data_IF_001777997599
#
_entry.id   IF_001777997599
#
_cell.length_a   1.000
_cell.length_b   1.000
_cell.length_c   1.000
_cell.angle_alpha   90.00
_cell.angle_beta   90.00
_cell.angle_gamma   90.00
#
_symmetry.space_group_name_H-M   'P 1'
#
loop_
_entity.id
_entity.type
_entity.pdbx_description
1 polymer ?
#
# COMPACT_ATOMS: atom_id res chain seq x y z
N UNK A 1 -0.89 -31.14 68.35
CA UNK A 1 -1.86 -30.32 68.79
C UNK A 1 -2.86 -30.75 67.65
N UNK A 2 -4.02 -31.37 68.43
CA UNK A 2 -5.69 -31.14 68.64
C UNK A 2 -5.92 -30.27 67.16
N UNK A 3 -7.35 -31.23 66.62
CA UNK A 3 -8.66 -30.86 65.78
C UNK A 3 -8.42 -30.37 64.31
N UNK A 4 -9.26 -31.34 63.23
CA UNK A 4 -10.20 -31.98 63.04
C UNK A 4 -11.33 -30.60 62.66
N UNK A 5 -12.08 -30.56 61.13
CA UNK A 5 -13.33 -30.39 60.72
C UNK A 5 -13.29 -30.45 58.97
N UNK A 6 -13.70 -31.50 58.76
CA UNK A 6 -14.50 -31.93 57.16
C UNK A 6 -15.57 -31.00 57.15
N UNK A 7 -15.98 -30.12 55.91
CA UNK A 7 -17.06 -30.01 55.64
C UNK A 7 -17.59 -30.26 53.97
N UNK A 8 -17.77 -30.58 53.83
CA UNK A 8 -18.51 -31.08 52.12
C UNK A 8 -19.29 -29.68 51.84
N UNK A 9 -19.79 -29.72 50.67
CA UNK A 9 -21.12 -28.67 50.32
C UNK A 9 -20.40 -27.71 49.16
N UNK A 10 -20.01 -27.68 47.59
CA UNK A 10 -21.36 -28.04 47.22
C UNK A 10 -21.39 -27.51 45.69
N UNK A 11 -21.49 -27.69 44.66
CA UNK A 11 -21.24 -27.60 42.92
C UNK A 11 -22.06 -26.27 42.91
N UNK A 12 -20.88 -25.56 41.80
CA UNK A 12 -21.57 -25.18 40.17
C UNK A 12 -20.24 -24.31 39.27
N UNK A 13 -21.05 -25.26 38.21
CA UNK A 13 -20.32 -24.89 36.82
C UNK A 13 -20.46 -23.28 36.47
N UNK A 14 -20.47 -23.16 34.97
CA UNK A 14 -19.13 -23.12 34.14
C UNK A 14 -18.57 -21.89 33.53
N UNK A 15 -17.83 -21.43 32.67
CA UNK A 15 -17.55 -20.24 31.78
C UNK A 15 -17.35 -19.14 32.44
N UNK A 16 -16.49 -18.45 33.05
CA UNK A 16 -15.88 -17.41 32.14
C UNK A 16 -14.72 -17.44 31.66
N UNK A 17 -14.80 -17.47 29.88
CA UNK A 17 -13.59 -16.93 28.61
C UNK A 17 -13.48 -15.54 28.71
N UNK A 18 -12.77 -15.50 29.56
CA UNK A 18 -11.90 -13.88 30.19
C UNK A 18 -11.07 -14.09 28.35
N UNK A 19 -11.82 -12.68 28.17
CA UNK A 19 -11.13 -12.29 26.70
C UNK A 19 -9.38 -11.33 27.31
N UNK A 20 -8.34 -12.26 26.80
CA UNK A 20 -7.39 -11.99 26.93
C UNK A 20 -7.01 -11.02 25.61
N UNK A 21 -6.91 -9.38 26.51
CA UNK A 21 -6.18 -8.44 25.31
C UNK A 21 -5.12 -9.11 24.59
N UNK A 22 -4.90 -9.07 23.28
CA UNK A 22 -3.77 -9.04 22.66
C UNK A 22 -2.43 -8.19 23.49
N UNK A 23 -1.20 -8.58 23.30
CA UNK A 23 -0.26 -7.96 24.22
C UNK A 23 0.42 -7.42 22.44
N UNK A 24 1.37 -6.84 22.69
CA UNK A 24 2.29 -5.44 21.82
C UNK A 24 2.86 -6.59 20.39
N UNK A 25 3.12 -7.61 20.83
CA UNK A 25 4.23 -8.80 20.26
C UNK A 25 2.87 -9.09 19.09
N UNK A 26 1.74 -9.06 19.08
CA UNK A 26 0.87 -10.04 18.73
C UNK A 26 0.39 -8.90 17.43
N UNK A 27 0.53 -7.68 17.51
CA UNK A 27 0.13 -6.63 16.66
C UNK A 27 0.55 -6.56 15.25
N UNK A 28 2.14 -7.51 15.22
CA UNK A 28 2.52 -6.97 14.02
C UNK A 28 2.50 -8.78 12.68
N UNK A 29 1.73 -9.17 13.89
CA UNK A 29 1.08 -10.75 12.94
C UNK A 29 -0.02 -10.56 12.13
N UNK A 30 -0.84 -9.39 12.46
CA UNK A 30 -2.14 -8.82 11.95
C UNK A 30 -2.26 -8.18 10.61
N UNK A 31 -0.90 -7.39 10.30
CA UNK A 31 -0.92 -6.55 9.20
C UNK A 31 -0.78 -6.97 8.25
N UNK A 32 -0.86 -8.75 8.24
CA UNK A 32 -0.96 -9.53 6.72
C UNK A 32 -2.36 -9.91 6.78
N UNK A 33 -3.47 -9.84 7.27
CA UNK A 33 -4.44 -9.94 6.88
C UNK A 33 -5.27 -9.92 5.40
N UNK A 34 -5.37 -11.03 4.53
CA UNK A 34 -6.17 -10.91 3.48
C UNK A 34 -7.79 -10.65 3.78
N UNK A 35 -7.96 -11.00 5.12
CA UNK A 35 -9.71 -10.46 5.41
C UNK A 35 -10.44 -8.84 5.24
N UNK A 36 -10.58 -8.10 4.31
CA UNK A 36 -11.07 -6.96 4.82
C UNK A 36 -12.14 -7.29 5.96
N UNK A 37 -12.49 -6.30 6.80
CA UNK A 37 -13.85 -6.07 7.98
C UNK A 37 -14.11 -4.88 8.07
N UNK A 38 -15.22 -4.70 8.15
CA UNK A 38 -15.87 -3.51 8.55
C UNK A 38 -17.25 -3.64 9.12
N UNK A 39 -17.09 -3.82 10.53
CA UNK A 39 -15.90 -2.78 11.22
C UNK A 39 -14.61 -3.34 11.28
N UNK A 40 -13.66 -2.58 11.34
CA UNK A 40 -12.68 -3.60 11.08
C UNK A 40 -11.88 -3.41 13.04
N UNK A 41 -11.11 -4.10 13.48
CA UNK A 41 -11.23 -4.41 14.59
C UNK A 41 -9.87 -3.68 15.16
N UNK A 42 -9.68 -2.57 14.86
CA UNK A 42 -8.24 -1.91 15.08
C UNK A 42 -9.33 -0.62 15.29
N UNK A 43 -10.23 -0.13 15.01
CA UNK A 43 -11.33 1.15 15.43
C UNK A 43 -11.08 1.50 16.20
N UNK A 44 -11.23 2.67 16.29
CA UNK A 44 -10.72 3.49 17.52
C UNK A 44 -12.12 3.72 18.11
N UNK A 45 -12.05 3.95 19.81
CA UNK A 45 -13.39 4.09 20.55
C UNK A 45 -13.92 5.68 19.78
N UNK A 46 -15.35 5.68 19.23
CA UNK A 46 -16.04 6.60 18.83
C UNK A 46 -16.33 6.24 17.47
N UNK A 47 -15.79 5.50 16.75
CA UNK A 47 -16.14 4.86 15.14
C UNK A 47 -16.48 3.87 15.83
N UNK A 48 -17.86 3.15 14.84
CA UNK A 48 -18.13 1.43 14.71
C UNK A 48 -17.09 0.79 14.68
N UNK A 49 -17.28 -0.37 15.99
CA UNK A 49 -16.09 -1.58 16.16
C UNK A 49 -17.46 -2.80 16.17
N UNK A 50 -16.32 -3.75 15.84
CA UNK A 50 -17.14 -5.50 15.45
C UNK A 50 -18.45 -5.63 16.33
N UNK A 51 -17.86 -5.41 17.80
CA UNK A 51 -19.00 -5.39 19.37
C UNK A 51 -20.07 -4.67 19.39
N UNK A 52 -20.58 -3.51 18.29
CA UNK A 52 -21.31 -2.35 17.97
C UNK A 52 -22.15 -3.27 16.95
N UNK A 53 -21.99 -4.04 16.07
CA UNK A 53 -22.55 -5.03 14.82
C UNK A 53 -23.15 -6.44 14.90
N UNK A 54 -24.23 -6.51 14.66
CA UNK A 54 -24.56 -7.97 14.91
C UNK A 54 -23.95 -9.03 13.67
N UNK A 55 -23.56 -8.29 12.99
CA UNK A 55 -22.90 -8.68 11.05
C UNK A 55 -22.12 -7.93 10.25
N UNK A 56 -20.67 -8.43 11.09
CA UNK A 56 -19.86 -7.70 10.35
C UNK A 56 -19.90 -7.91 9.08
N UNK A 57 -19.07 -6.91 7.71
CA UNK A 57 -19.53 -7.45 6.68
C UNK A 57 -17.42 -7.75 6.22
N UNK A 58 -17.52 -8.82 5.61
CA UNK A 58 -15.96 -9.44 5.24
C UNK A 58 -16.02 -10.01 3.98
N UNK A 59 -14.71 -9.38 3.41
CA UNK A 59 -13.97 -10.19 2.12
C UNK A 59 -12.76 -10.66 2.02
N UNK A 60 -12.77 -11.72 1.23
CA UNK A 60 -11.31 -12.35 1.28
C UNK A 60 -10.22 -11.57 -0.11
N UNK A 61 -9.78 -11.07 0.14
CA UNK A 61 -9.23 -9.98 -0.76
C UNK A 61 -8.03 -10.35 -1.91
N UNK A 62 -7.99 -11.85 -2.00
CA UNK A 62 -7.43 -13.08 -2.40
C UNK A 62 -8.04 -13.86 -3.84
N UNK A 63 -9.50 -14.22 -3.40
CA UNK A 63 -10.61 -14.87 -3.36
C UNK A 63 -12.34 -13.89 -4.09
N UNK A 64 -12.29 -12.66 -3.47
CA UNK A 64 -13.74 -12.01 -3.52
C UNK A 64 -13.32 -11.37 -4.86
N UNK A 65 -14.41 -10.61 -5.09
CA UNK A 65 -14.48 -9.39 -6.39
C UNK A 65 -13.98 -9.53 -7.26
N UNK A 66 -14.02 -8.65 -8.34
CA UNK A 66 -13.28 -8.83 -9.63
C UNK A 66 -11.64 -8.53 -9.78
N UNK A 67 -11.50 -9.75 -10.76
CA UNK A 67 -10.01 -9.58 -10.85
C UNK A 67 -9.13 -8.09 -11.74
N UNK A 68 -7.81 -7.88 -11.74
CA UNK A 68 -6.55 -8.99 -11.03
C UNK A 68 -6.95 -9.42 -9.56
N UNK A 69 -6.93 -10.21 -8.82
CA UNK A 69 -6.77 -10.47 -7.81
C UNK A 69 -5.14 -10.77 -6.95
N UNK A 70 -5.01 -10.43 -5.65
CA UNK A 70 -3.92 -10.15 -5.36
C UNK A 70 -3.56 -11.64 -4.69
N UNK A 71 -1.87 -12.34 -4.71
CA UNK A 71 -1.67 -13.58 -4.82
C UNK A 71 -1.57 -13.99 -3.47
N UNK A 72 -1.55 -14.98 -3.54
CA UNK A 72 -1.24 -15.74 -1.49
C UNK A 72 0.55 -16.19 -1.54
N UNK A 73 0.67 -15.65 -0.48
CA UNK A 73 1.92 -16.99 0.10
C UNK A 73 1.49 -18.40 0.43
N UNK A 74 2.71 -18.72 0.87
CA UNK A 74 1.70 -20.13 1.10
C UNK A 74 1.45 -20.48 2.35
N UNK A 75 1.55 -19.13 3.18
CA UNK A 75 1.03 -19.54 4.50
C UNK A 75 -0.78 -18.96 4.47
N UNK A 76 -1.01 -18.04 3.46
CA UNK A 76 -2.36 -17.78 2.80
C UNK A 76 -2.77 -16.74 3.17
N UNK A 77 -1.48 -15.79 3.22
CA UNK A 77 -1.60 -14.02 3.60
C UNK A 77 -1.19 -13.40 2.03
N UNK A 78 -2.03 -12.16 1.81
CA UNK A 78 -2.26 -11.45 0.62
C UNK A 78 -0.50 -10.93 0.72
N UNK A 79 -0.36 -10.87 -0.96
CA UNK A 79 0.88 -10.20 -1.04
C UNK A 79 0.68 -9.07 -2.15
N UNK A 80 1.18 -7.76 -1.46
CA UNK A 80 0.98 -6.89 -1.94
C UNK A 80 2.24 -6.00 -1.72
N UNK A 81 2.25 -5.29 -3.96
CA UNK A 81 3.70 -4.89 -3.98
C UNK A 81 3.83 -3.14 -4.68
N UNK A 82 3.18 -2.06 -3.69
CA UNK A 82 2.94 -1.39 -3.26
C UNK A 82 3.85 -0.16 -3.84
N UNK A 83 5.03 -1.28 -3.92
CA UNK A 83 6.56 -0.26 -4.49
C UNK A 83 6.83 1.31 -3.21
N UNK A 84 6.54 0.81 -1.70
CA UNK A 84 6.84 1.90 -1.16
C UNK A 84 7.11 1.07 0.12
N UNK A 85 7.84 2.33 1.26
CA UNK A 85 7.90 1.51 2.66
C UNK A 85 6.76 2.21 3.54
N UNK A 86 5.86 3.15 2.87
CA UNK A 86 4.99 4.33 3.77
C UNK A 86 5.96 5.12 5.07
N UNK A 87 6.96 5.53 4.73
CA UNK A 87 7.51 6.19 5.32
C UNK A 87 7.20 7.79 4.86
N UNK A 88 7.78 9.21 5.54
CA UNK A 88 8.06 10.02 5.32
C UNK A 88 9.50 10.46 4.96
N UNK A 89 9.95 10.83 4.15
CA UNK A 89 11.29 10.86 3.77
C UNK A 89 11.38 12.73 3.20
N UNK A 90 12.56 12.97 3.15
CA UNK A 90 13.15 14.23 2.84
C UNK A 90 13.59 13.96 1.59
N UNK A 91 12.90 14.41 0.39
CA UNK A 91 13.41 14.16 -1.14
C UNK A 91 13.93 15.69 -1.70
N UNK A 92 14.15 16.96 -0.90
CA UNK A 92 14.53 17.99 -1.86
C UNK A 92 16.12 18.53 -0.76
N UNK A 93 16.63 19.37 -0.92
CA UNK A 93 17.70 20.04 -0.53
C UNK A 93 17.93 21.17 -0.81
N UNK A 94 18.82 21.61 -0.52
CA UNK A 94 19.39 23.63 -1.08
C UNK A 94 19.84 23.41 -2.33
N UNK A 95 20.68 22.67 -2.92
CA UNK A 95 21.12 22.32 -4.40
C UNK A 95 20.19 21.83 -4.84
N UNK A 96 18.84 21.35 -4.73
CA UNK A 96 17.55 21.14 -6.14
C UNK A 96 16.69 21.21 -4.54
N UNK A 97 15.86 22.61 -4.73
CA UNK A 97 14.75 22.87 -4.13
C UNK A 97 13.66 22.26 -4.03
N UNK A 98 13.15 21.66 -5.75
CA UNK A 98 12.20 21.63 -6.49
C UNK A 98 11.14 21.35 -5.77
N UNK A 99 11.02 20.59 -4.67
CA UNK A 99 9.73 19.39 -3.82
C UNK A 99 10.12 20.71 -2.32
N UNK A 100 10.89 21.07 -2.25
CA UNK A 100 11.06 22.02 -0.84
C UNK A 100 10.27 23.38 -0.90
N UNK A 101 8.72 22.80 -1.11
CA UNK A 101 7.68 24.09 -1.08
C UNK A 101 6.40 23.80 -1.17
N UNK A 102 6.10 23.30 0.07
CA UNK A 102 5.20 22.87 0.87
C UNK A 102 5.52 24.47 1.91
N UNK A 103 3.96 24.81 2.52
CA UNK A 103 4.36 26.07 3.40
C UNK A 103 3.66 25.70 3.83
N UNK A 104 2.62 24.65 4.49
CA UNK A 104 1.88 24.49 5.37
C UNK A 104 2.23 23.78 6.48
N UNK A 105 2.63 23.79 7.70
CA UNK A 105 2.87 22.42 8.62
C UNK A 105 1.29 22.20 8.67
N UNK A 106 1.36 20.56 8.75
CA UNK A 106 0.01 19.62 8.53
C UNK A 106 0.11 18.51 10.25
N UNK A 107 -0.49 18.92 10.51
CA UNK A 107 -0.21 18.66 12.38
C UNK A 107 1.00 18.18 12.85
N UNK A 108 1.76 19.00 12.17
CA UNK A 108 2.68 18.89 12.95
C UNK A 108 4.01 18.31 12.13
N UNK A 109 3.47 17.63 10.77
CA UNK A 109 4.21 17.65 9.98
C UNK A 109 5.46 18.42 9.27
N UNK A 110 6.88 18.26 8.87
CA UNK A 110 7.25 19.61 8.77
C UNK A 110 7.09 19.50 7.40
N UNK A 111 7.74 20.40 6.39
CA UNK A 111 7.69 21.21 5.09
C UNK A 111 7.94 20.69 4.01
N UNK A 112 9.22 20.18 4.72
CA UNK A 112 10.36 19.32 3.80
C UNK A 112 10.12 17.64 3.47
N UNK A 113 9.21 17.19 4.71
CA UNK A 113 8.90 15.47 4.79
C UNK A 113 7.69 15.02 4.00
N UNK A 114 7.76 14.09 2.97
CA UNK A 114 6.35 13.77 2.31
C UNK A 114 6.63 11.83 2.38
N UNK A 115 5.12 11.67 2.30
CA UNK A 115 5.01 10.37 2.71
C UNK A 115 5.14 9.42 1.60
N UNK A 116 6.26 8.65 1.10
CA UNK A 116 6.20 7.73 0.09
C UNK A 116 5.22 7.22 -0.26
N UNK A 117 4.55 7.87 -1.62
CA UNK A 117 3.54 7.23 -2.31
C UNK A 117 3.64 6.05 -2.73
N UNK A 118 2.63 4.95 -2.67
CA UNK A 118 2.82 3.54 -3.58
C UNK A 118 2.55 3.82 -4.82
N UNK A 119 3.40 3.35 -5.83
CA UNK A 119 3.68 2.95 -7.41
C UNK A 119 2.92 1.97 -7.87
N UNK A 120 2.21 1.28 -7.17
CA UNK A 120 1.51 -0.29 -8.17
C UNK A 120 0.92 0.32 -9.06
N UNK A 121 0.63 1.70 -9.17
CA UNK A 121 -0.25 2.63 -10.56
C UNK A 121 -0.06 3.63 -11.00
N UNK A 122 1.61 3.88 -10.54
CA UNK A 122 2.04 5.03 -11.57
C UNK A 122 2.38 5.09 -13.03
N UNK A 123 1.65 4.16 -13.18
CA UNK A 123 1.93 4.64 -15.05
C UNK A 123 0.22 5.21 -14.71
N UNK A 124 -0.17 5.03 -14.54
CA UNK A 124 -2.03 5.07 -14.43
C UNK A 124 -2.42 7.21 -13.50
N UNK A 125 -1.35 7.51 -12.82
CA UNK A 125 -1.34 8.72 -12.45
C UNK A 125 -0.61 9.66 -12.60
N UNK A 126 -0.50 9.78 -13.48
CA UNK A 126 0.56 11.83 -14.41
C UNK A 126 -1.04 12.57 -13.91
N UNK A 127 -0.79 13.98 -13.36
CA UNK A 127 1.29 14.24 -13.40
C UNK A 127 1.40 13.81 -12.08
N UNK A 128 2.95 14.34 -11.56
CA UNK A 128 3.73 13.99 -10.63
C UNK A 128 3.98 14.79 -10.07
N UNK A 129 4.76 14.28 -8.66
CA UNK A 129 5.36 15.44 -7.58
C UNK A 129 4.19 15.42 -6.59
N UNK A 130 4.55 16.42 -5.31
CA UNK A 130 3.25 16.47 -3.98
C UNK A 130 2.46 17.35 -4.81
N UNK A 131 2.69 18.31 -6.15
CA UNK A 131 1.91 19.33 -5.99
C UNK A 131 1.39 18.65 -7.29
N UNK A 132 1.66 17.77 -8.57
CA UNK A 132 0.92 17.16 -9.77
C UNK A 132 1.12 18.06 -10.72
N UNK A 133 2.76 18.56 -10.97
CA UNK A 133 3.12 19.72 -12.00
C UNK A 133 4.29 18.87 -12.81
N UNK A 134 4.53 17.99 -12.46
CA UNK A 134 5.75 16.97 -13.50
C UNK A 134 4.80 16.12 -14.25
N UNK A 135 5.18 15.87 -15.78
CA UNK A 135 4.48 15.76 -16.70
C UNK A 135 5.22 14.45 -16.97
N UNK A 136 6.29 13.91 -16.25
CA UNK A 136 6.92 12.11 -16.94
C UNK A 136 7.40 11.96 -15.67
N UNK A 137 7.59 10.38 -15.84
CA UNK A 137 8.10 9.98 -14.31
C UNK A 137 9.67 10.53 -14.74
N UNK A 138 10.62 10.58 -15.64
CA UNK A 138 11.71 10.85 -15.96
C UNK A 138 12.13 12.30 -14.73
N UNK A 139 10.93 13.25 -15.29
CA UNK A 139 11.21 14.54 -14.58
C UNK A 139 10.86 14.65 -12.52
N UNK A 140 10.12 13.68 -12.56
CA UNK A 140 9.94 12.76 -11.40
C UNK A 140 11.16 12.75 -10.37
N UNK A 141 11.98 11.64 -11.02
CA UNK A 141 12.78 11.10 -10.73
C UNK A 141 14.02 12.32 -10.71
N UNK A 142 14.22 12.91 -11.91
CA UNK A 142 15.46 13.95 -11.80
C UNK A 142 15.55 15.44 -10.75
N UNK A 143 14.17 15.50 -10.17
CA UNK A 143 14.36 16.49 -8.96
C UNK A 143 13.76 15.85 -7.77
N UNK A 144 14.28 14.43 -7.38
CA UNK A 144 14.39 13.79 -6.25
C UNK A 144 15.66 14.54 -5.83
N UNK A 145 15.83 14.88 -4.70
CA UNK A 145 17.32 15.52 -3.93
C UNK A 145 16.79 14.81 -2.27
N UNK A 146 18.10 15.33 -1.82
CA UNK A 146 17.34 15.30 0.08
C UNK A 146 18.57 13.85 0.32
N UNK A 147 17.29 13.04 1.01
CA UNK A 147 17.76 11.86 1.37
C UNK A 147 17.33 10.85 -0.77
N UNK A 148 16.90 11.33 -1.33
CA UNK A 148 16.85 10.66 -2.39
C UNK A 148 17.84 10.60 -3.79
N UNK A 149 18.81 11.83 -2.90
CA UNK A 149 19.73 12.40 -4.35
C UNK A 149 20.56 11.00 -4.36
N UNK A 150 20.88 10.16 -3.84
CA UNK A 150 21.91 8.96 -4.22
C UNK A 150 21.45 8.22 -5.16
N UNK A 151 19.97 8.29 -5.24
CA UNK A 151 19.07 7.20 -6.02
C UNK A 151 19.11 8.12 -7.29
N UNK A 152 18.38 9.04 -7.51
CA UNK A 152 18.73 10.09 -8.57
C UNK A 152 19.83 9.87 -9.21
N UNK A 153 21.25 10.05 -8.55
CA UNK A 153 22.43 10.17 -9.40
C UNK A 153 22.96 8.71 -9.97
N UNK A 154 22.71 7.38 -9.17
CA UNK A 154 22.57 6.46 -9.96
C UNK A 154 21.91 6.37 -11.11
N UNK A 155 20.15 6.73 -10.68
CA UNK A 155 19.72 6.65 -11.78
C UNK A 155 20.13 7.49 -13.39
N UNK A 156 20.77 8.92 -13.40
CA UNK A 156 21.57 9.77 -13.90
C UNK A 156 22.62 8.89 -14.39
N UNK A 157 23.41 7.89 -13.77
CA UNK A 157 24.82 7.25 -14.78
C UNK A 157 24.27 6.34 -15.12
N UNK A 158 23.13 5.68 -15.13
CA UNK A 158 22.80 4.64 -16.03
C UNK A 158 23.01 5.07 -17.56
N UNK A 159 23.20 3.51 -18.03
CA UNK A 159 22.94 3.77 -19.51
C UNK A 159 21.72 3.99 -20.16
N UNK A 160 21.45 4.79 -21.63
CA UNK A 160 20.13 5.09 -21.79
C UNK A 160 19.22 4.33 -21.56
N UNK A 161 19.54 3.22 -22.19
CA UNK A 161 18.68 1.76 -21.90
C UNK A 161 18.13 1.52 -21.10
N UNK A 162 19.06 1.30 -19.72
CA UNK A 162 18.52 0.82 -18.75
C UNK A 162 18.28 2.13 -17.53
N UNK A 163 18.02 3.23 -17.69
CA UNK A 163 17.63 4.33 -17.57
C UNK A 163 16.17 4.07 -18.26
N UNK A 164 15.93 4.02 -19.28
CA UNK A 164 14.48 3.62 -20.52
C UNK A 164 13.69 2.42 -19.80
N UNK A 165 14.44 1.03 -19.80
CA UNK A 165 13.76 -0.01 -19.05
C UNK A 165 13.49 0.49 -17.62
N UNK A 166 14.09 1.07 -16.41
CA UNK A 166 13.40 0.99 -15.15
C UNK A 166 11.46 2.46 -15.72
N UNK A 167 11.78 3.02 -16.31
CA UNK A 167 10.76 3.99 -16.79
C UNK A 167 9.34 3.66 -17.60
N UNK A 168 10.34 2.19 -18.53
CA UNK A 168 9.28 1.61 -18.98
C UNK A 168 8.65 0.48 -17.92
N UNK A 169 9.62 0.06 -17.02
CA UNK A 169 8.89 -0.84 -15.99
C UNK A 169 7.96 -0.52 -15.01
N UNK A 170 8.16 1.03 -14.82
CA UNK A 170 7.61 1.96 -13.87
C UNK A 170 5.90 2.59 -14.68
N UNK A 171 5.85 2.51 -15.76
CA UNK A 171 4.74 2.55 -16.98
C UNK A 171 4.02 1.56 -16.80
N UNK A 172 4.39 0.44 -16.64
CA UNK A 172 3.59 -1.01 -16.77
C UNK A 172 2.77 -1.13 -15.37
N UNK A 173 3.12 -0.34 -14.15
CA UNK A 173 2.30 -0.35 -13.05
C UNK A 173 1.09 0.29 -13.53
N UNK A 174 -0.22 -0.30 -13.53
CA UNK A 174 -1.60 0.25 -13.98
C UNK A 174 -2.33 0.01 -13.68
N UNK A 175 -3.16 1.05 -13.17
CA UNK A 175 -4.74 0.15 -12.81
C UNK A 175 -5.12 0.01 -14.45
N UNK A 176 -5.66 -1.77 -14.46
CA UNK A 176 -6.36 -2.38 -15.32
C UNK A 176 -8.33 -1.93 -15.37
N UNK A 177 -8.35 -2.04 -16.32
CA UNK A 177 -9.88 -2.62 -16.35
C UNK A 177 -10.14 -3.62 -15.86
N UNK A 178 -11.50 -4.00 -15.13
CA UNK A 178 -12.10 -5.05 -14.96
C UNK A 178 -12.18 -6.25 -16.08
N UNK A 179 -11.47 -7.56 -15.77
CA UNK A 179 -11.04 -8.82 -16.52
C UNK A 179 -9.55 -8.61 -17.25
N UNK A 180 -9.43 -7.54 -16.98
CA UNK A 180 -7.78 -7.54 -17.37
C UNK A 180 -6.99 -8.48 -16.83
N UNK A 181 -6.25 -9.66 -17.80
CA UNK A 181 -5.21 -10.80 -17.48
C UNK A 181 -4.03 -10.06 -16.47
N UNK A 182 -3.54 -10.71 -15.64
CA UNK A 182 -2.59 -10.22 -14.55
C UNK A 182 -1.32 -10.22 -15.32
N UNK A 183 -0.62 -10.32 -16.51
CA UNK A 183 -0.13 -10.49 -17.28
C UNK A 183 -0.36 -10.64 -18.31
N UNK A 184 0.32 -9.34 -19.04
CA UNK A 184 0.23 -8.88 -20.50
C UNK A 184 1.04 -9.24 -20.94
N UNK A 185 1.88 -10.40 -21.69
CA UNK A 185 2.70 -10.57 -22.58
C UNK A 185 3.28 -9.56 -23.78
N UNK A 186 4.65 -9.42 -24.09
CA UNK A 186 5.14 -8.34 -24.80
C UNK A 186 4.50 -8.71 -26.08
N UNK A 187 4.19 -9.89 -26.86
CA UNK A 187 2.70 -9.87 -27.85
C UNK A 187 1.37 -9.49 -28.20
N UNK A 188 0.89 -9.92 -26.62
CA UNK A 188 -0.14 -9.12 -26.51
C UNK A 188 -0.54 -7.57 -26.25
N UNK A 189 0.95 -6.84 -25.36
CA UNK A 189 0.68 -5.77 -25.18
C UNK A 189 1.45 -4.93 -26.91
N UNK A 190 2.07 -5.71 -27.67
CA UNK A 190 1.77 -5.09 -28.51
C UNK A 190 0.80 -5.19 -29.69
N UNK A 191 -0.05 -6.09 -29.65
CA UNK A 191 -1.45 -6.87 -29.76
C UNK A 191 -2.29 -5.36 -29.93
N UNK A 192 -2.48 -5.09 -28.58
CA UNK A 192 -3.45 -3.93 -27.98
C UNK A 192 -2.72 -2.96 -28.14
N UNK A 193 -1.68 -2.08 -28.17
CA UNK A 193 -1.35 -1.15 -28.83
C UNK A 193 -1.55 -0.70 -30.16
N UNK A 194 -1.37 -2.35 -30.88
CA UNK A 194 -1.64 -2.14 -32.35
C UNK A 194 -2.88 -1.82 -33.01
N UNK A 195 -3.90 -2.36 -32.04
CA UNK A 195 -5.52 -2.35 -32.19
C UNK A 195 -6.04 -0.76 -31.60
N UNK A 196 -5.12 -0.38 -30.55
CA UNK A 196 -5.90 0.79 -29.90
C UNK A 196 -5.37 2.06 -31.01
N UNK A 197 -3.84 2.13 -31.76
CA UNK A 197 -3.64 2.90 -33.04
C UNK A 197 -4.08 2.58 -33.70
N UNK A 198 -4.86 1.90 -34.35
CA UNK A 198 -6.25 1.44 -35.16
C UNK A 198 -7.54 2.24 -35.40
N UNK A 199 -7.56 2.21 -33.55
CA UNK A 199 -8.81 2.46 -33.01
C UNK A 199 -8.79 4.46 -33.02
N UNK A 200 -8.12 4.96 -33.60
CA UNK A 200 -7.98 6.56 -34.15
C UNK A 200 -8.03 6.79 -32.59
N UNK A 201 -7.23 6.47 -31.18
CA UNK A 201 -7.46 7.50 -30.04
C UNK A 201 -6.01 7.93 -30.01
N UNK A 202 -5.73 8.90 -30.93
CA UNK A 202 -4.22 9.93 -30.40
C UNK A 202 -4.50 10.02 -28.74
N UNK A 203 -3.27 9.34 -28.43
CA UNK A 203 -3.46 9.64 -27.12
C UNK A 203 -1.98 10.67 -27.13
N UNK A 204 -2.46 12.10 -27.46
CA UNK A 204 -1.77 13.47 -26.71
C UNK A 204 -2.88 13.90 -25.92
N UNK A 205 -2.45 14.36 -24.80
CA UNK A 205 -2.69 15.55 -24.00
C UNK A 205 -2.19 14.46 -22.56
#
# INVERSE_FOLDING_TARGET
MIRNGERRLSGASPSSLRSVAPTATDRCSSWRIRIFSEPNPFNPPGNLRPEDVQRPITFDLTRDGPGPRLERTPEGKAIVRAYTDLKRHIICDDADPFFCNERVVQDGVPTDQFLTRKLWDVGSTAPYGHRGDLTTITEAILHHAGEARPQRERFEALAEEDRAAIVEFLKTLQVLPPGAPSVVTESELREFVRRRRAAGKEWNQ
#
